data_IF_959599440948
#
_entry.id   IF_959599440948
#
_cell.length_a   1.000
_cell.length_b   1.000
_cell.length_c   1.000
_cell.angle_alpha   90.00
_cell.angle_beta   90.00
_cell.angle_gamma   90.00
#
_symmetry.space_group_name_H-M   'P 1'
#
loop_
_entity.id
_entity.type
_entity.pdbx_description
1 polymer ?
#
# COMPACT_ATOMS: atom_id res chain seq x y z
N UNK A 1 3.27 3.59 14.30
CA UNK A 1 3.74 3.38 15.82
C UNK A 1 5.69 2.54 15.04
N UNK A 2 6.31 3.62 15.33
CA UNK A 2 7.76 2.86 15.32
C UNK A 2 7.82 1.58 16.52
N UNK A 3 8.16 0.74 15.83
CA UNK A 3 8.18 -0.65 17.43
C UNK A 3 6.89 -1.35 17.35
N UNK A 4 5.71 -1.23 16.13
CA UNK A 4 4.87 -2.00 15.97
C UNK A 4 5.52 -3.55 15.25
N UNK A 5 5.10 -4.72 15.29
CA UNK A 5 5.04 -5.97 14.57
C UNK A 5 4.28 -5.88 13.33
N UNK A 6 4.59 -6.47 11.77
CA UNK A 6 3.76 -6.57 11.29
C UNK A 6 4.30 -7.47 10.21
N UNK A 7 3.61 -8.28 9.33
CA UNK A 7 3.52 -9.17 8.49
C UNK A 7 2.74 -9.09 7.24
N UNK A 8 3.17 -9.65 6.33
CA UNK A 8 2.89 -9.46 4.40
C UNK A 8 2.84 -10.94 4.99
N UNK A 9 1.71 -11.81 3.99
CA UNK A 9 1.70 -13.22 3.78
C UNK A 9 0.81 -13.31 2.39
N UNK A 10 1.98 -14.19 1.38
CA UNK A 10 1.86 -14.63 0.26
C UNK A 10 1.07 -15.95 0.29
N UNK A 11 0.12 -16.06 -0.73
CA UNK A 11 -0.53 -17.08 -0.41
C UNK A 11 -0.05 -18.45 -1.77
N UNK A 12 0.76 -19.38 -1.24
CA UNK A 12 0.91 -20.74 -1.88
C UNK A 12 -0.44 -21.36 -2.65
N UNK A 13 -0.34 -21.22 -3.88
CA UNK A 13 -1.20 -21.96 -4.91
C UNK A 13 -0.50 -23.02 -5.35
N UNK A 14 0.75 -23.35 -5.79
CA UNK A 14 1.53 -24.21 -6.58
C UNK A 14 2.93 -24.36 -5.68
N UNK A 15 2.84 -25.81 -5.40
CA UNK A 15 4.06 -26.32 -4.51
C UNK A 15 5.54 -26.45 -5.31
N UNK A 16 5.40 -26.48 -6.73
CA UNK A 16 6.26 -26.51 -7.77
C UNK A 16 6.78 -24.99 -8.06
N UNK A 17 6.06 -23.94 -7.87
CA UNK A 17 6.48 -23.07 -7.85
C UNK A 17 7.79 -22.57 -6.62
N UNK A 18 8.04 -21.36 -7.62
CA UNK A 18 9.22 -20.67 -6.25
C UNK A 18 8.59 -18.94 -6.57
N UNK A 19 8.54 -18.71 -4.82
CA UNK A 19 7.88 -17.26 -4.36
C UNK A 19 8.97 -16.49 -3.91
N UNK A 20 9.07 -15.65 -4.58
CA UNK A 20 9.62 -14.30 -4.42
C UNK A 20 9.12 -13.06 -3.56
N UNK A 21 9.99 -12.35 -2.25
CA UNK A 21 9.41 -11.37 -1.79
C UNK A 21 10.04 -9.49 -2.28
N UNK A 22 10.06 -8.89 -2.82
CA UNK A 22 10.38 -7.80 -3.28
C UNK A 22 10.11 -6.66 -2.67
N UNK A 23 10.85 -5.72 -2.42
CA UNK A 23 10.97 -4.25 -1.31
C UNK A 23 11.54 -3.03 -2.09
N UNK A 24 10.66 -2.24 -3.13
CA UNK A 24 11.21 -1.15 -4.01
C UNK A 24 11.65 -1.77 -5.09
N UNK A 25 11.62 -2.71 -5.37
CA UNK A 25 12.32 -4.06 -6.26
C UNK A 25 13.22 -4.67 -5.99
N UNK A 26 13.58 -4.44 -4.97
CA UNK A 26 15.06 -5.51 -4.30
C UNK A 26 14.41 -6.38 -4.06
N UNK A 27 14.87 -7.93 -4.02
CA UNK A 27 14.89 -9.35 -3.62
C UNK A 27 15.19 -9.43 -1.75
N UNK A 28 13.79 -9.27 -1.33
CA UNK A 28 14.18 -9.83 0.09
C UNK A 28 13.74 -10.72 0.72
N UNK A 29 12.77 -11.58 0.54
CA UNK A 29 13.13 -12.83 0.39
C UNK A 29 12.83 -14.09 -0.86
N UNK A 30 13.26 -15.05 -0.24
CA UNK A 30 12.50 -16.47 -1.27
C UNK A 30 11.97 -17.46 -0.51
N UNK A 31 11.14 -17.23 -0.65
CA UNK A 31 10.14 -18.85 0.41
C UNK A 31 10.43 -20.18 -0.47
N UNK A 32 10.61 -21.11 0.99
CA UNK A 32 10.96 -22.18 0.43
C UNK A 32 9.27 -23.44 0.61
N UNK A 33 9.14 -23.85 -0.70
CA UNK A 33 8.26 -24.64 -0.73
C UNK A 33 8.49 -26.09 -0.56
N UNK A 34 9.19 -26.87 -0.06
CA UNK A 34 9.54 -28.18 0.03
C UNK A 34 9.13 -28.66 0.75
N UNK A 35 8.62 -28.08 2.04
CA UNK A 35 7.33 -28.77 2.76
C UNK A 35 6.34 -28.18 3.47
N UNK A 36 5.14 -29.02 3.23
CA UNK A 36 3.84 -28.98 3.03
C UNK A 36 3.11 -28.01 3.95
N UNK A 37 3.95 -27.64 4.74
CA UNK A 37 3.01 -26.32 5.84
C UNK A 37 3.77 -24.78 5.90
N UNK A 38 4.58 -24.68 5.04
CA UNK A 38 6.00 -23.41 5.30
C UNK A 38 4.60 -22.20 4.32
N UNK A 39 4.06 -21.69 5.28
CA UNK A 39 3.18 -20.14 4.98
C UNK A 39 4.38 -18.98 4.76
N UNK A 40 4.58 -18.60 3.55
CA UNK A 40 5.15 -17.42 2.61
C UNK A 40 4.80 -16.15 3.30
N UNK A 41 5.29 -16.33 4.38
CA UNK A 41 5.01 -14.82 5.09
C UNK A 41 6.66 -13.90 5.36
N UNK A 42 6.05 -12.40 4.80
CA UNK A 42 7.54 -11.58 5.14
C UNK A 42 7.14 -11.05 6.63
N UNK A 43 7.94 -11.48 7.56
CA UNK A 43 7.69 -10.90 9.31
C UNK A 43 8.82 -9.61 8.92
N UNK A 44 7.95 -8.59 9.65
CA UNK A 44 9.30 -6.89 10.04
C UNK A 44 8.48 -7.14 11.60
N UNK A 45 9.55 -7.46 12.20
CA UNK A 45 9.29 -7.36 14.04
C UNK A 45 9.58 -6.03 14.30
N UNK A 46 10.30 -5.11 14.18
CA UNK A 46 10.65 -3.60 14.60
C UNK A 46 9.94 -2.71 13.36
N UNK A 47 9.00 -2.28 12.60
CA UNK A 47 8.73 -1.69 11.66
C UNK A 47 9.51 -0.25 12.13
N UNK A 48 10.60 0.21 10.84
CA UNK A 48 11.21 1.38 10.99
C UNK A 48 10.85 2.13 9.52
N UNK A 49 11.50 3.22 9.45
CA UNK A 49 11.66 4.16 8.01
C UNK A 49 12.35 3.22 6.48
N UNK A 50 13.02 2.66 7.25
CA UNK A 50 13.69 1.80 5.70
C UNK A 50 12.85 0.72 5.27
N UNK A 51 11.23 0.05 6.17
CA UNK A 51 10.76 -0.84 6.28
C UNK A 51 9.10 -0.24 5.07
N UNK A 52 8.80 1.56 5.03
CA UNK A 52 8.09 2.15 3.90
C UNK A 52 8.14 1.67 2.59
N UNK A 53 7.09 1.78 1.85
CA UNK A 53 7.53 1.18 0.43
C UNK A 53 6.80 0.29 -0.20
N UNK A 54 6.66 -0.36 -1.32
CA UNK A 54 5.79 -0.99 -2.09
C UNK A 54 6.64 -2.45 -2.13
N UNK A 55 5.98 -3.79 -1.26
CA UNK A 55 5.90 -4.80 -1.93
C UNK A 55 5.19 -5.42 -2.45
N UNK A 56 5.94 -6.59 -3.21
CA UNK A 56 5.49 -7.59 -3.87
C UNK A 56 5.80 -8.80 -3.50
N UNK A 57 4.78 -9.47 -3.77
CA UNK A 57 5.18 -11.38 -3.66
C UNK A 57 4.89 -11.67 -5.37
N UNK A 58 5.86 -12.51 -5.66
CA UNK A 58 5.85 -12.92 -7.35
C UNK A 58 6.01 -14.58 -6.74
N UNK A 59 5.26 -15.47 -7.86
CA UNK A 59 5.29 -16.34 -8.04
C UNK A 59 5.75 -16.67 -9.58
N UNK A 60 6.45 -17.58 -9.51
CA UNK A 60 7.59 -18.03 -10.72
C UNK A 60 7.51 -19.55 -11.17
N UNK A 61 6.97 -20.07 -11.97
CA UNK A 61 6.86 -21.29 -12.25
C UNK A 61 6.86 -21.76 -13.99
N UNK A 62 7.51 -22.57 -14.42
CA UNK A 62 7.76 -22.98 -15.91
C UNK A 62 8.04 -21.80 -16.49
N UNK A 63 8.85 -20.70 -15.87
CA UNK A 63 8.75 -18.98 -16.86
C UNK A 63 8.42 -17.99 -16.98
N UNK A 64 6.57 -18.69 -16.23
CA UNK A 64 5.32 -18.01 -16.26
C UNK A 64 5.48 -17.06 -14.38
N UNK A 65 5.66 -15.88 -14.81
CA UNK A 65 5.87 -15.29 -13.33
C UNK A 65 4.49 -14.18 -13.60
N UNK A 66 3.61 -14.45 -12.03
CA UNK A 66 2.79 -13.33 -11.54
C UNK A 66 3.01 -12.99 -10.32
N UNK A 67 2.59 -11.88 -10.39
CA UNK A 67 2.61 -10.86 -8.56
C UNK A 67 1.25 -11.35 -8.30
N UNK A 68 1.53 -12.09 -6.92
CA UNK A 68 -0.21 -12.43 -5.95
C UNK A 68 -0.25 -11.32 -5.22
N UNK A 69 1.11 -10.77 -4.90
CA UNK A 69 0.30 -9.72 -3.68
C UNK A 69 1.22 -8.39 -4.06
N UNK A 70 0.41 -6.96 -3.79
CA UNK A 70 1.02 -5.89 -3.78
C UNK A 70 0.41 -4.83 -2.90
N UNK A 71 1.28 -4.49 -2.02
CA UNK A 71 1.22 -3.68 -0.86
C UNK A 71 2.20 -2.70 -0.84
N UNK A 72 1.41 -1.59 -0.33
CA UNK A 72 2.14 -0.16 0.09
C UNK A 72 2.38 -0.19 1.33
N UNK A 73 2.95 -0.10 2.12
CA UNK A 73 3.48 0.39 3.42
C UNK A 73 3.89 1.77 3.60
N UNK A 74 2.71 2.51 4.62
CA UNK A 74 3.21 4.02 4.70
C UNK A 74 3.26 4.38 6.47
N UNK A 75 3.51 5.31 5.96
CA UNK A 75 3.77 5.64 7.42
C UNK A 75 2.39 6.70 7.70
N UNK A 76 1.73 5.94 8.63
CA UNK A 76 0.17 6.58 9.20
C UNK A 76 0.50 7.87 9.73
N UNK A 77 1.29 8.67 9.95
CA UNK A 77 1.62 10.00 10.68
C UNK A 77 1.75 10.77 9.54
N UNK A 78 2.60 10.34 8.19
CA UNK A 78 2.43 11.12 7.28
C UNK A 78 0.66 11.22 6.31
N UNK A 79 0.36 10.01 6.37
CA UNK A 79 -0.39 9.75 5.61
C UNK A 79 -1.88 10.65 6.07
N UNK A 80 -1.73 10.89 7.43
CA UNK A 80 -2.82 11.87 7.97
C UNK A 80 -2.35 12.91 8.21
N UNK A 81 -1.58 13.82 7.65
CA UNK A 81 -1.11 15.02 8.07
C UNK A 81 -1.51 15.17 6.35
N UNK A 82 -1.19 14.46 5.46
CA UNK A 82 -1.43 14.74 4.02
C UNK A 82 -3.14 14.95 3.62
N UNK A 83 -4.05 13.94 3.95
CA UNK A 83 -5.05 13.61 4.40
C UNK A 83 -5.15 15.32 4.72
N UNK A 84 -5.33 15.14 6.28
CA UNK A 84 -5.62 16.51 6.82
C UNK A 84 -5.30 17.86 5.86
N UNK A 85 -4.19 17.86 5.00
CA UNK A 85 -4.17 19.23 3.83
C UNK A 85 -4.77 19.32 2.57
N UNK A 86 -5.55 18.01 2.45
CA UNK A 86 -6.96 18.21 1.75
C UNK A 86 -7.36 19.38 1.62
N UNK A 87 -7.46 21.01 1.15
CA UNK A 87 -8.15 21.80 1.01
C UNK A 87 -9.35 21.67 0.85
N UNK A 88 -9.77 21.64 2.14
CA UNK A 88 -11.32 21.86 2.12
C UNK A 88 -11.93 23.12 1.21
N UNK A 89 -12.41 22.61 -0.02
CA UNK A 89 -13.14 23.15 -0.84
C UNK A 89 -14.25 23.92 -0.02
N UNK A 90 -13.79 24.93 0.64
CA UNK A 90 -15.04 25.47 1.47
C UNK A 90 -16.18 26.24 0.29
N UNK A 91 -17.25 25.55 0.66
CA UNK A 91 -18.49 25.35 -0.75
C UNK A 91 -18.70 26.39 -1.76
N UNK A 92 -18.20 26.12 -3.06
CA UNK A 92 -18.52 26.60 -4.15
C UNK A 92 -20.33 27.66 -3.66
N UNK A 93 -20.99 26.88 -3.03
CA UNK A 93 -22.26 27.86 -2.63
C UNK A 93 -22.18 29.03 -2.53
N UNK A 94 -21.25 29.32 -1.75
CA UNK A 94 -21.08 31.33 -1.35
C UNK A 94 -20.40 32.14 -2.49
N UNK A 95 -20.29 31.04 -3.33
CA UNK A 95 -19.86 32.08 -4.76
C UNK A 95 -21.02 32.54 -5.70
N UNK A 96 -21.89 31.14 -5.23
CA UNK A 96 -23.05 31.22 -6.29
C UNK A 96 -24.29 32.12 -5.44
N UNK A 97 -24.17 32.22 -4.53
CA UNK A 97 -24.97 33.73 -3.61
C UNK A 97 -24.39 34.18 -3.59
N UNK A 98 -23.22 34.78 -3.81
CA UNK A 98 -22.41 35.73 -4.61
C UNK A 98 -23.10 36.58 -5.60
N UNK A 99 -23.35 35.96 -6.50
CA UNK A 99 -23.59 35.92 -8.12
C UNK A 99 -25.33 36.31 -8.19
N UNK A 100 -25.74 35.45 -7.68
CA UNK A 100 -27.34 35.62 -7.36
C UNK A 100 -27.64 37.25 -6.67
N UNK A 101 -26.79 37.49 -5.71
CA UNK A 101 -27.11 38.64 -5.00
C UNK A 101 -26.81 40.49 -5.68
N UNK A 102 -25.80 40.21 -6.63
CA UNK A 102 -25.34 40.66 -7.51
C UNK A 102 -26.32 40.65 -8.47
N UNK A 103 -27.23 40.26 -9.22
CA UNK A 103 -27.65 39.83 -10.24
C UNK A 103 -28.86 40.65 -9.83
N UNK A 104 -29.39 40.88 -8.70
CA UNK A 104 -30.64 41.22 -7.93
C UNK A 104 -30.23 42.66 -7.96
N UNK A 105 -29.27 42.72 -7.39
CA UNK A 105 -29.20 44.50 -7.15
C UNK A 105 -28.58 45.41 -8.64
N UNK A 106 -28.47 45.03 -9.33
CA UNK A 106 -28.45 45.77 -10.47
C UNK A 106 -28.97 45.26 -11.63
N UNK A 107 -30.66 44.87 -11.40
CA UNK A 107 -32.00 44.82 -12.01
C UNK A 107 -33.17 45.80 -11.33
#
# INVERSE_FOLDING_TARGET
>A
VPFSRYYLSCPIESHYATYNWYHNNSLIKTCNTTHPQQDCFHFIQNVSHGHYGHYVCVSEEDGFKQALVKEHLVNQFRFLFQKGQATTTFGSWLQLLLVVALVELFH
#
